data_IF_529895847238
#
_entry.id   IF_529895847238
#
_cell.length_a   1.000
_cell.length_b   1.000
_cell.length_c   1.000
_cell.angle_alpha   90.00
_cell.angle_beta   90.00
_cell.angle_gamma   90.00
#
_symmetry.space_group_name_H-M   'P 1'
#
loop_
_entity.id
_entity.type
_entity.pdbx_description
1 polymer ?
#
# COMPACT_ATOMS: atom_id res chain seq x y z
N UNK A 1 11.59 6.76 0.37
CA UNK A 1 13.11 6.43 0.23
C UNK A 1 13.35 5.86 -1.41
N UNK A 2 12.30 5.62 -2.00
CA UNK A 2 12.37 4.82 -3.63
C UNK A 2 13.47 5.36 -4.88
N UNK A 3 13.43 7.08 -5.20
CA UNK A 3 14.21 7.56 -5.97
C UNK A 3 15.63 7.40 -5.52
N UNK A 4 16.06 7.26 -4.36
CA UNK A 4 17.45 6.93 -3.65
C UNK A 4 18.57 5.59 -4.03
N UNK A 5 17.23 4.65 -3.98
CA UNK A 5 17.30 3.15 -3.78
C UNK A 5 18.19 2.82 -5.60
N UNK A 6 19.21 2.00 -4.99
CA UNK A 6 20.06 2.01 -6.56
C UNK A 6 21.40 2.79 -6.80
N UNK A 7 21.61 3.88 -6.34
CA UNK A 7 22.29 4.97 -5.60
C UNK A 7 22.92 4.78 -4.66
N UNK A 8 24.86 4.17 -5.04
CA UNK A 8 25.30 4.27 -4.14
C UNK A 8 25.45 5.37 -3.09
N UNK A 9 25.51 5.36 -1.73
CA UNK A 9 25.92 6.30 -0.45
C UNK A 9 27.72 6.30 -0.93
N UNK A 10 28.53 7.21 -0.10
CA UNK A 10 29.88 7.35 -0.35
C UNK A 10 30.66 6.88 -0.15
N UNK A 11 31.35 6.24 -0.75
CA UNK A 11 32.34 5.05 -0.62
C UNK A 11 32.84 5.05 0.70
N UNK A 12 33.22 6.39 1.69
CA UNK A 12 33.37 6.58 3.11
C UNK A 12 32.27 5.19 4.10
N UNK A 13 31.27 6.21 3.92
CA UNK A 13 29.98 5.16 4.05
C UNK A 13 29.19 4.02 3.90
N UNK A 14 29.98 3.74 2.76
CA UNK A 14 29.29 1.73 2.76
C UNK A 14 30.80 1.38 2.88
N UNK A 15 32.19 1.57 3.39
CA UNK A 15 32.81 0.95 4.06
C UNK A 15 32.40 1.01 5.61
N UNK A 16 31.78 1.87 5.83
CA UNK A 16 32.15 2.35 8.15
C UNK A 16 30.24 1.40 7.91
N UNK A 17 30.01 1.54 7.38
CA UNK A 17 28.17 0.12 7.33
C UNK A 17 28.77 -1.03 7.64
N UNK A 18 30.13 -1.42 6.42
CA UNK A 18 30.25 -2.70 6.10
C UNK A 18 30.86 -3.22 7.78
N UNK A 19 32.06 -2.30 8.26
CA UNK A 19 32.76 -2.65 9.13
C UNK A 19 32.25 -2.23 10.34
N UNK A 20 31.27 -1.65 10.39
CA UNK A 20 29.81 -1.44 11.91
C UNK A 20 29.21 -2.87 11.78
N UNK A 21 28.80 -3.28 10.59
CA UNK A 21 28.10 -4.49 10.69
C UNK A 21 29.13 -6.06 10.09
N UNK A 22 30.21 -6.08 10.30
CA UNK A 22 31.18 -7.10 10.02
C UNK A 22 30.72 -9.09 11.22
N UNK A 23 30.39 -8.43 12.01
CA UNK A 23 29.47 -9.28 13.43
C UNK A 23 28.30 -10.16 13.20
N UNK A 24 27.64 -9.19 11.56
CA UNK A 24 26.53 -9.95 10.87
C UNK A 24 26.84 -11.07 9.91
N UNK A 25 28.39 -10.82 9.65
CA UNK A 25 28.70 -11.47 8.25
C UNK A 25 29.21 -13.24 8.61
N UNK A 26 27.85 -13.80 8.66
CA UNK A 26 28.07 -15.09 9.13
C UNK A 26 26.88 -15.53 8.66
N UNK A 27 26.41 -17.19 9.06
CA UNK A 27 24.84 -17.69 9.19
C UNK A 27 24.84 -17.25 10.16
N UNK A 28 22.91 -16.58 9.94
CA UNK A 28 22.40 -15.83 10.89
C UNK A 28 20.66 -16.64 10.65
N UNK A 29 20.42 -17.27 11.92
CA UNK A 29 19.55 -18.11 11.80
C UNK A 29 17.92 -17.33 12.50
N UNK A 30 16.77 -17.30 11.42
CA UNK A 30 15.91 -15.70 11.91
C UNK A 30 15.09 -16.64 12.38
N UNK A 31 14.20 -16.89 13.59
CA UNK A 31 13.03 -17.59 13.93
C UNK A 31 11.78 -17.59 13.28
N UNK A 32 11.73 -17.90 12.47
CA UNK A 32 10.51 -18.10 11.51
C UNK A 32 10.33 -18.05 9.68
N UNK A 33 12.08 -18.37 10.06
CA UNK A 33 12.54 -18.33 8.48
C UNK A 33 13.35 -19.86 8.48
N UNK A 34 12.88 -20.35 7.50
CA UNK A 34 13.29 -21.82 6.91
C UNK A 34 14.53 -22.22 6.92
N UNK A 35 15.31 -21.52 6.02
CA UNK A 35 16.33 -21.42 6.02
C UNK A 35 17.66 -20.35 6.54
N UNK A 36 18.88 -20.76 7.21
CA UNK A 36 19.85 -19.89 7.73
C UNK A 36 19.72 -18.73 6.20
N UNK A 37 20.31 -17.44 7.23
CA UNK A 37 20.66 -16.26 6.25
C UNK A 37 21.97 -16.35 6.09
N UNK A 38 22.80 -17.02 4.55
CA UNK A 38 24.27 -16.88 4.36
C UNK A 38 24.01 -15.37 4.01
N UNK A 39 25.06 -14.53 4.91
CA UNK A 39 25.66 -13.68 4.87
C UNK A 39 27.20 -13.43 4.92
N UNK A 40 27.85 -12.80 3.71
CA UNK A 40 29.26 -12.70 3.86
C UNK A 40 28.73 -10.90 3.43
N UNK A 41 30.76 -10.60 4.06
CA UNK A 41 31.01 -8.97 3.62
C UNK A 41 30.57 -8.45 2.18
N UNK A 42 30.63 -9.37 0.76
CA UNK A 42 30.27 -8.78 0.13
C UNK A 42 28.60 -8.47 -0.27
N UNK A 43 28.12 -9.42 0.14
CA UNK A 43 26.43 -9.38 0.20
C UNK A 43 26.79 -8.15 1.09
N UNK A 44 26.67 -7.54 2.43
CA UNK A 44 26.55 -6.30 2.87
C UNK A 44 26.62 -5.39 2.28
N UNK A 45 28.03 -5.16 1.48
CA UNK A 45 28.60 -4.07 0.56
C UNK A 45 27.35 -3.89 -0.35
N UNK A 46 27.01 -4.93 -1.08
CA UNK A 46 26.20 -5.14 -2.45
C UNK A 46 24.43 -4.15 -1.54
N UNK A 47 24.02 -4.69 -0.72
CA UNK A 47 22.82 -3.85 0.15
C UNK A 47 22.96 -2.87 0.52
N UNK A 48 24.28 -2.26 1.41
CA UNK A 48 24.99 -1.21 1.50
C UNK A 48 24.72 -0.04 0.42
N UNK A 49 25.45 -0.14 -0.93
CA UNK A 49 25.21 0.36 -2.08
C UNK A 49 23.86 0.08 -2.74
N UNK A 50 22.56 -0.26 -2.47
CA UNK A 50 22.02 -0.20 -2.64
C UNK A 50 21.17 0.33 -2.23
N UNK A 51 20.75 0.52 -0.94
CA UNK A 51 19.76 1.31 -0.23
C UNK A 51 20.43 2.27 0.80
N UNK A 52 21.67 1.90 1.19
CA UNK A 52 22.20 2.85 2.32
C UNK A 52 22.23 4.37 2.22
N UNK A 53 21.61 5.26 0.77
CA UNK A 53 22.22 6.20 0.49
C UNK A 53 20.51 6.80 0.68
N UNK A 54 19.27 5.78 0.19
CA UNK A 54 17.56 5.94 0.16
C UNK A 54 17.32 6.01 1.79
N UNK A 55 18.56 5.27 3.02
CA UNK A 55 18.63 5.49 4.30
C UNK A 55 18.93 6.68 5.11
N UNK A 56 19.72 6.85 4.41
CA UNK A 56 20.46 8.14 4.97
C UNK A 56 19.69 9.52 4.61
N UNK A 57 18.92 9.62 3.27
CA UNK A 57 18.13 10.79 2.94
C UNK A 57 16.99 10.26 4.25
N UNK A 58 16.10 9.37 4.14
CA UNK A 58 15.17 9.62 5.35
C UNK A 58 15.40 9.88 6.48
N UNK A 59 17.02 9.72 6.55
CA UNK A 59 17.45 10.27 8.21
C UNK A 59 17.49 11.57 7.88
N UNK A 60 17.93 12.30 7.30
CA UNK A 60 18.28 13.68 6.88
C UNK A 60 17.02 14.60 7.46
N UNK A 61 15.87 13.49 6.47
CA UNK A 61 14.18 14.52 6.64
C UNK A 61 13.63 14.37 7.56
N UNK A 62 13.43 13.33 8.62
CA UNK A 62 13.52 12.77 9.72
C UNK A 62 13.82 14.18 10.71
N UNK A 63 15.41 13.99 11.00
CA UNK A 63 15.88 15.08 11.43
C UNK A 63 15.40 16.59 11.26
N UNK A 64 15.23 16.88 9.87
CA UNK A 64 14.73 18.07 9.95
C UNK A 64 13.23 18.25 10.04
N UNK A 65 12.44 17.49 10.19
CA UNK A 65 10.81 17.46 10.94
C UNK A 65 11.06 17.53 12.49
N UNK A 66 11.79 16.55 12.67
CA UNK A 66 12.18 16.76 14.50
C UNK A 66 12.79 17.73 15.09
N UNK A 67 13.25 18.52 14.58
CA UNK A 67 14.46 19.91 15.07
C UNK A 67 12.91 20.77 14.82
N UNK A 68 11.63 20.42 14.01
CA UNK A 68 11.05 21.38 13.76
C UNK A 68 9.73 21.88 14.89
N UNK A 69 9.08 20.10 14.90
CA UNK A 69 7.95 19.40 15.16
C UNK A 69 8.28 19.17 16.99
N UNK A 70 9.58 18.66 17.13
CA UNK A 70 9.21 17.38 18.14
C UNK A 70 8.84 16.20 17.80
N UNK A 71 10.48 15.04 18.32
CA UNK A 71 10.51 13.70 18.00
C UNK A 71 9.13 13.30 18.08
N UNK A 72 8.58 13.56 19.25
CA UNK A 72 7.52 12.58 19.70
C UNK A 72 6.31 13.25 19.27
N UNK A 73 6.20 14.24 18.38
CA UNK A 73 5.09 14.90 17.70
C UNK A 73 4.21 14.38 16.66
N UNK A 74 5.01 13.50 16.30
CA UNK A 74 4.32 12.64 14.74
C UNK A 74 5.11 11.18 14.73
N UNK A 75 4.96 10.75 14.02
CA UNK A 75 4.97 8.75 13.25
C UNK A 75 5.97 8.92 12.15
N UNK A 76 7.41 8.56 12.56
CA UNK A 76 8.24 7.73 11.03
C UNK A 76 7.40 6.68 10.70
N UNK A 77 7.01 6.88 9.04
CA UNK A 77 7.10 5.27 8.22
C UNK A 77 8.56 5.63 7.01
N UNK A 78 9.23 4.27 7.06
CA UNK A 78 10.19 4.39 6.03
C UNK A 78 9.49 3.19 5.25
N UNK A 79 9.11 3.95 4.23
CA UNK A 79 8.83 3.60 2.98
C UNK A 79 9.72 2.87 1.40
N UNK A 80 9.89 1.93 1.12
CA UNK A 80 10.19 1.42 -0.31
C UNK A 80 9.54 0.66 -1.09
N UNK A 81 7.87 0.91 -0.87
CA UNK A 81 7.11 -0.11 -2.20
C UNK A 81 7.18 0.32 -3.01
N UNK A 82 7.52 1.49 -3.32
CA UNK A 82 7.51 1.98 -5.29
C UNK A 82 8.91 1.26 -5.89
N UNK A 83 9.60 0.06 -4.91
CA UNK A 83 11.27 0.18 -5.59
C UNK A 83 10.35 -1.27 -6.68
N UNK A 84 11.38 -1.01 -7.78
CA UNK A 84 10.95 -2.21 -8.98
C UNK A 84 10.74 -3.54 -8.43
N UNK A 85 12.02 -4.08 -7.07
CA UNK A 85 11.78 -5.43 -7.04
C UNK A 85 11.88 -5.74 -5.75
N UNK A 86 11.03 -6.69 -5.01
CA UNK A 86 11.00 -6.93 -3.04
C UNK A 86 12.05 -7.42 -2.58
N UNK A 87 12.04 -6.86 -1.27
CA UNK A 87 13.08 -7.04 -0.25
C UNK A 87 13.11 -8.25 -0.18
N UNK A 88 14.89 -8.96 -0.43
CA UNK A 88 14.90 -9.98 0.28
C UNK A 88 14.94 -9.60 2.10
N UNK A 89 14.71 -11.11 2.90
CA UNK A 89 14.79 -11.00 4.24
C UNK A 89 16.25 -10.76 4.73
N UNK A 90 17.32 -10.69 3.91
CA UNK A 90 18.28 -10.14 4.28
C UNK A 90 18.39 -8.71 3.99
N UNK A 91 18.04 -8.41 2.79
CA UNK A 91 18.00 -6.71 2.57
C UNK A 91 17.05 -6.02 3.30
N UNK A 92 16.02 -6.64 3.84
CA UNK A 92 15.07 -5.78 5.18
C UNK A 92 16.09 -5.96 6.14
N UNK A 93 16.41 -6.90 6.55
CA UNK A 93 17.57 -7.05 7.56
C UNK A 93 18.55 -5.65 7.79
N UNK A 94 19.21 -6.24 6.90
CA UNK A 94 20.07 -4.68 7.00
C UNK A 94 19.74 -3.34 6.58
N UNK A 95 18.78 -2.81 5.86
CA UNK A 95 17.28 -1.83 5.89
C UNK A 95 17.25 -1.27 7.20
N UNK A 96 16.88 -2.23 7.58
CA UNK A 96 16.63 -2.17 9.60
C UNK A 96 17.87 -1.98 10.15
N UNK A 97 18.74 -1.84 9.79
CA UNK A 97 20.28 -1.67 10.21
C UNK A 97 20.72 -0.23 10.17
N UNK A 98 20.62 0.16 9.12
CA UNK A 98 20.54 1.08 8.83
C UNK A 98 19.64 2.15 9.43
N UNK A 99 18.26 2.09 9.56
CA UNK A 99 17.50 3.00 9.89
C UNK A 99 17.75 3.14 11.63
N UNK A 100 18.23 2.39 12.08
CA UNK A 100 18.61 2.34 13.32
C UNK A 100 19.66 2.71 13.43
N UNK A 101 20.85 2.65 12.42
CA UNK A 101 21.94 3.60 12.74
C UNK A 101 22.20 5.43 12.51
N UNK A 102 20.67 5.45 11.61
CA UNK A 102 19.95 6.91 11.10
C UNK A 102 19.65 7.38 12.39
N UNK A 103 19.52 6.48 13.75
CA UNK A 103 18.34 7.31 14.60
C UNK A 103 16.87 7.17 14.43
N UNK A 104 16.55 6.62 13.51
CA UNK A 104 15.07 6.73 13.04
C UNK A 104 13.97 6.34 13.80
N UNK A 105 13.60 6.64 14.81
CA UNK A 105 12.68 5.36 15.41
C UNK A 105 11.09 5.30 14.61
N UNK A 106 11.33 4.52 13.35
CA UNK A 106 10.43 3.88 12.70
C UNK A 106 9.45 3.52 13.56
N UNK A 107 7.95 3.93 12.95
CA UNK A 107 7.12 2.99 13.88
C UNK A 107 6.27 2.07 12.70
N UNK A 108 6.94 1.90 11.43
CA UNK A 108 5.99 1.42 10.68
C UNK A 108 7.38 1.35 9.40
N UNK A 109 7.37 0.09 8.70
CA UNK A 109 8.10 -0.11 7.21
C UNK A 109 7.37 -0.52 6.34
N UNK A 110 7.25 0.09 4.97
CA UNK A 110 6.43 -0.83 3.94
C UNK A 110 7.96 -1.21 2.78
N UNK A 111 7.61 -2.85 2.87
CA UNK A 111 8.78 -2.97 1.95
C UNK A 111 7.91 -3.52 0.58
N UNK A 112 8.60 -3.87 -0.16
CA UNK A 112 7.41 -4.00 -1.58
C UNK A 112 7.14 -5.47 -1.53
N UNK A 113 6.11 -5.97 -2.23
CA UNK A 113 6.07 -7.29 -1.89
C UNK A 113 5.67 -7.84 -3.45
N UNK A 114 5.74 -9.05 -3.53
CA UNK A 114 5.72 -9.94 -5.02
C UNK A 114 3.97 -9.50 -5.43
N UNK A 115 4.07 -10.19 -6.99
CA UNK A 115 3.06 -9.53 -7.29
C UNK A 115 1.89 -8.43 -7.41
N UNK A 116 0.87 -7.67 -8.02
CA UNK A 116 0.35 -6.87 -7.99
C UNK A 116 -0.58 -6.12 -7.15
N UNK A 117 -0.52 -4.70 -6.54
CA UNK A 117 -1.18 -4.23 -5.83
C UNK A 117 -1.80 -3.46 -6.66
N UNK A 118 -2.51 -3.80 -7.46
CA UNK A 118 -3.47 -2.69 -8.44
C UNK A 118 -4.42 -2.10 -7.97
N UNK A 119 -4.33 -1.04 -7.86
CA UNK A 119 -5.61 0.26 -6.91
C UNK A 119 -7.11 -0.59 -6.92
N UNK A 120 -7.57 -0.01 -6.57
CA UNK A 120 -9.31 -0.49 -6.24
C UNK A 120 -9.69 -1.89 -6.68
N UNK A 121 -8.84 -3.57 -6.79
CA UNK A 121 -9.40 -4.60 -6.68
C UNK A 121 -8.34 -5.49 -6.04
N UNK A 122 -8.97 -6.64 -6.13
CA UNK A 122 -7.43 -7.79 -5.36
C UNK A 122 -6.10 -8.07 -5.77
N UNK A 123 -5.80 -8.52 -4.81
CA UNK A 123 -3.76 -9.15 -5.03
C UNK A 123 -4.34 -9.73 -6.61
N UNK A 124 -3.07 -9.68 -7.46
CA UNK A 124 -2.64 -10.64 -8.16
C UNK A 124 -1.43 -11.25 -8.46
N UNK A 125 -1.40 -12.59 -7.99
CA UNK A 125 0.15 -13.61 -7.84
C UNK A 125 -0.53 -14.60 -6.96
N UNK A 126 1.02 -14.98 -7.23
CA UNK A 126 0.85 -16.03 -5.91
C UNK A 126 0.45 -15.79 -4.21
N UNK A 127 -0.61 -16.05 -3.80
CA UNK A 127 -1.03 -16.07 -2.56
C UNK A 127 0.17 -16.91 -1.65
N UNK A 128 0.28 -17.72 -2.17
CA UNK A 128 0.59 -18.27 -0.70
C UNK A 128 2.45 -17.92 -0.89
N UNK A 129 3.14 -17.97 -1.92
CA UNK A 129 4.32 -17.00 -2.25
C UNK A 129 4.15 -15.47 -1.26
N UNK A 130 3.19 -15.14 -1.42
CA UNK A 130 3.12 -13.49 -0.48
C UNK A 130 2.95 -14.00 0.62
N UNK A 131 2.17 -15.02 1.09
CA UNK A 131 2.07 -15.41 2.64
C UNK A 131 3.69 -15.41 3.19
N UNK A 132 3.95 -16.22 2.51
CA UNK A 132 5.17 -16.55 3.11
C UNK A 132 6.53 -15.29 3.07
N UNK A 133 6.50 -14.10 2.27
CA UNK A 133 7.32 -13.67 2.16
C UNK A 133 6.80 -12.41 3.43
N UNK A 134 5.50 -12.15 3.49
CA UNK A 134 5.02 -11.42 4.34
C UNK A 134 5.26 -11.96 6.05
N UNK A 135 5.34 -13.37 6.14
CA UNK A 135 5.62 -13.97 7.52
C UNK A 135 7.11 -13.91 7.81
N UNK A 136 8.09 -13.60 6.53
CA UNK A 136 9.39 -13.74 7.13
C UNK A 136 9.75 -12.60 7.06
N UNK A 137 8.91 -11.38 6.13
CA UNK A 137 9.78 -9.85 7.06
C UNK A 137 9.06 -9.54 8.18
N UNK A 138 7.79 -9.82 8.66
CA UNK A 138 7.26 -9.96 10.24
C UNK A 138 8.70 -10.57 10.98
N UNK A 139 8.82 -11.80 10.46
CA UNK A 139 10.10 -12.78 11.34
C UNK A 139 11.64 -11.90 11.47
N UNK A 140 12.35 -11.05 9.93
CA UNK A 140 13.10 -9.85 10.09
C UNK A 140 13.13 -9.50 11.16
N UNK A 141 11.54 -8.12 10.89
CA UNK A 141 11.13 -7.25 11.99
C UNK A 141 11.58 -7.45 13.84
N UNK A 142 10.47 -8.60 13.89
CA UNK A 142 10.79 -9.27 15.16
C UNK A 142 12.19 -9.46 16.09
N UNK A 143 13.39 -10.02 14.77
CA UNK A 143 14.76 -9.58 15.23
C UNK A 143 15.23 -8.44 15.11
N UNK A 144 14.97 -7.86 14.29
CA UNK A 144 16.10 -6.32 13.94
C UNK A 144 15.76 -5.46 15.03
N UNK A 145 14.02 -5.25 15.98
CA UNK A 145 13.95 -4.82 16.93
C UNK A 145 14.77 -5.51 18.02
N UNK A 146 15.14 -6.17 18.31
CA UNK A 146 15.79 -7.05 19.39
C UNK A 146 17.09 -6.90 18.76
N UNK A 147 17.83 -6.72 17.92
CA UNK A 147 19.60 -6.19 17.91
C UNK A 147 19.71 -4.90 17.43
N UNK A 148 18.90 -4.51 17.02
CA UNK A 148 19.04 -2.91 16.53
C UNK A 148 18.74 -2.30 17.22
N UNK A 149 17.55 -2.22 18.37
CA UNK A 149 16.94 -1.15 18.95
C UNK A 149 16.37 -0.60 18.72
N UNK A 150 15.46 -0.96 17.64
CA UNK A 150 14.10 -0.28 17.02
C UNK A 150 12.92 -0.79 18.25
N UNK A 151 11.87 0.49 18.03
CA UNK A 151 10.82 0.77 18.60
C UNK A 151 10.51 -0.86 18.50
N UNK A 152 9.97 -1.26 19.81
CA UNK A 152 8.70 -2.66 19.50
C UNK A 152 7.93 -2.62 19.34
N UNK A 153 6.73 -1.24 18.73
CA UNK A 153 5.89 -0.73 18.03
C UNK A 153 5.90 -0.95 16.48
N UNK A 154 7.11 -1.20 15.98
CA UNK A 154 7.43 -1.38 14.58
C UNK A 154 6.83 -2.23 13.88
N UNK A 155 5.91 -1.94 13.15
CA UNK A 155 4.71 -2.49 12.42
C UNK A 155 4.93 -2.38 10.82
N UNK A 156 4.61 -3.70 10.31
CA UNK A 156 4.44 -4.08 8.47
C UNK A 156 3.62 -2.83 8.43
N UNK A 157 3.81 -2.27 6.97
CA UNK A 157 3.10 -1.59 6.14
C UNK A 157 2.47 -1.76 4.88
N UNK A 158 1.41 -2.19 4.72
CA UNK A 158 1.25 -2.58 3.46
C UNK A 158 0.19 -1.47 3.02
N UNK A 159 1.18 -0.67 1.59
CA UNK A 159 0.59 -0.17 0.92
C UNK A 159 -0.21 -0.48 -0.29
N UNK A 160 -0.94 0.87 -0.96
CA UNK A 160 -1.94 0.08 -1.78
C UNK A 160 -2.98 -1.16 -0.92
N UNK A 161 -3.05 -1.16 -0.10
CA UNK A 161 -3.67 -2.22 0.89
C UNK A 161 -5.18 -2.79 0.83
N UNK A 162 -5.84 -1.47 0.61
CA UNK A 162 -7.52 -1.87 0.22
C UNK A 162 -7.69 -2.81 -0.91
N UNK A 163 -8.80 -3.67 -0.83
CA UNK A 163 -9.29 -4.42 -1.56
C UNK A 163 -8.47 -5.86 -1.78
N UNK A 164 -7.54 -6.20 -1.23
CA UNK A 164 -6.99 -7.25 -1.37
C UNK A 164 -7.10 -8.22 -0.46
N UNK A 165 -8.64 -8.69 -0.78
CA UNK A 165 -9.45 -9.28 0.08
C UNK A 165 -8.69 -11.32 0.52
N UNK A 166 -8.17 -11.39 -0.98
CA UNK A 166 -7.87 -12.71 -1.41
C UNK A 166 -6.79 -13.00 0.09
N UNK A 167 -5.76 -11.65 0.19
CA UNK A 167 -4.54 -11.63 1.02
C UNK A 167 -4.56 -11.49 2.37
N UNK A 168 -6.06 -10.96 2.71
CA UNK A 168 -6.38 -10.69 4.45
C UNK A 168 -6.44 -11.92 5.42
N UNK A 169 -6.75 -12.62 4.78
CA UNK A 169 -6.53 -14.12 5.60
C UNK A 169 -5.16 -14.61 5.96
N UNK A 170 -4.47 -14.39 5.18
CA UNK A 170 -2.97 -14.83 5.06
C UNK A 170 -2.06 -13.69 6.41
N UNK A 171 -2.50 -12.82 6.11
CA UNK A 171 -2.24 -11.53 7.18
C UNK A 171 -2.65 -11.60 8.47
N UNK A 172 -3.60 -12.10 8.40
CA UNK A 172 -3.92 -12.07 9.44
C UNK A 172 -3.79 -12.92 10.38
N UNK A 173 -3.48 -14.32 10.01
CA UNK A 173 -2.55 -15.55 10.32
C UNK A 173 -1.77 -14.89 11.11
N UNK A 174 -1.03 -14.27 9.63
CA UNK A 174 0.76 -14.02 10.28
C UNK A 174 1.08 -12.94 11.32
N UNK A 175 0.17 -12.40 11.30
CA UNK A 175 0.37 -10.96 12.51
C UNK A 175 -0.17 -11.89 14.23
N UNK A 176 -1.37 -12.62 14.35
CA UNK A 176 -1.75 -13.28 15.17
C UNK A 176 -0.54 -14.14 15.82
N UNK A 177 0.27 -15.20 14.75
CA UNK A 177 1.03 -16.19 14.70
C UNK A 177 2.34 -14.99 15.20
N UNK A 178 2.67 -14.13 14.92
CA UNK A 178 3.99 -13.13 15.53
C UNK A 178 4.08 -12.22 16.49
N UNK A 179 2.59 -12.05 17.35
CA UNK A 179 1.88 -10.87 17.91
C UNK A 179 2.35 -9.87 17.41
N UNK A 180 2.35 -9.39 16.26
CA UNK A 180 2.56 -8.19 15.20
C UNK A 180 1.83 -7.05 15.17
N UNK A 181 1.99 -5.98 15.45
CA UNK A 181 1.46 -4.62 14.42
C UNK A 181 1.39 -4.64 13.09
N UNK A 182 0.07 -4.14 13.07
CA UNK A 182 -0.10 -4.09 11.02
C UNK A 182 -0.50 -2.91 11.06
N UNK A 183 0.07 -2.00 9.73
CA UNK A 183 -1.05 -1.22 9.00
C UNK A 183 -1.14 -0.75 7.83
N UNK A 184 -2.25 -1.12 7.66
CA UNK A 184 -2.82 -1.15 6.24
C UNK A 184 -3.21 0.34 5.61
N UNK A 185 -3.12 0.58 4.43
CA UNK A 185 -3.17 1.61 4.04
C UNK A 185 -4.36 1.73 2.93
N UNK A 186 -5.48 2.23 2.95
CA UNK A 186 -6.56 2.44 2.61
C UNK A 186 -6.90 4.18 2.20
N UNK A 187 -7.22 4.33 0.33
CA UNK A 187 -7.86 5.88 0.28
C UNK A 187 -8.70 5.73 -0.80
N UNK A 188 -8.52 5.58 -1.65
CA UNK A 188 -9.17 5.51 -3.16
C UNK A 188 -10.38 4.57 -3.02
N UNK A 189 -10.43 3.42 -2.46
CA UNK A 189 -11.72 2.49 -2.42
C UNK A 189 -13.07 3.52 -1.27
N UNK A 190 -12.56 4.51 -0.49
CA UNK A 190 -13.08 5.37 0.45
C UNK A 190 -14.40 6.13 -0.56
N UNK A 191 -13.24 6.83 -1.80
CA UNK A 191 -13.87 7.41 -2.69
C UNK A 191 -14.78 6.77 -3.94
N UNK A 192 -14.83 5.36 -3.95
CA UNK A 192 -15.39 4.66 -4.40
C UNK A 192 -16.79 4.12 -3.88
N UNK A 193 -16.92 4.04 -2.62
CA UNK A 193 -18.10 3.32 -1.62
C UNK A 193 -18.95 5.03 -1.62
N UNK A 194 -18.07 6.42 -2.06
CA UNK A 194 -19.39 7.31 -2.12
C UNK A 194 -19.30 7.63 -3.37
N UNK A 195 -18.85 7.07 -4.02
CA UNK A 195 -19.54 6.76 -5.58
C UNK A 195 -20.94 6.14 -5.87
N UNK A 196 -20.69 4.49 -5.25
CA UNK A 196 -21.55 3.96 -5.27
C UNK A 196 -23.16 4.41 -4.02
N UNK A 197 -22.84 5.24 -3.33
CA UNK A 197 -23.94 5.94 -1.98
C UNK A 197 -24.41 6.67 -3.55
N UNK A 198 -24.08 7.50 -4.10
CA UNK A 198 -24.30 8.63 -4.75
C UNK A 198 -25.19 7.77 -6.18
N UNK A 199 -24.71 6.70 -6.84
CA UNK A 199 -25.55 5.93 -7.58
C UNK A 199 -26.67 5.16 -7.08
N UNK A 200 -26.81 4.95 -6.00
CA UNK A 200 -27.58 4.20 -5.27
C UNK A 200 -28.97 5.25 -4.57
N UNK A 201 -28.08 6.46 -4.79
CA UNK A 201 -29.29 7.74 -4.10
C UNK A 201 -30.07 7.57 -5.39
N UNK A 202 -30.03 7.61 -6.69
CA UNK A 202 -31.04 7.84 -7.67
C UNK A 202 -30.52 9.48 -7.68
N UNK A 203 -31.56 10.31 -8.70
CA UNK A 203 -31.52 11.67 -8.63
C UNK A 203 -30.22 12.06 -9.44
N UNK A 204 -29.77 13.44 -8.91
CA UNK A 204 -28.85 14.14 -9.03
C UNK A 204 -27.75 12.96 -8.60
N UNK A 205 -27.61 12.72 -7.30
CA UNK A 205 -26.29 11.86 -7.08
C UNK A 205 -25.89 10.45 -8.39
N UNK A 206 -27.10 10.03 -8.84
CA UNK A 206 -26.60 9.01 -9.96
C UNK A 206 -26.43 9.78 -11.11
N UNK A 207 -26.89 11.24 -11.70
CA UNK A 207 -26.02 12.11 -12.82
C UNK A 207 -24.98 12.54 -12.30
N UNK A 208 -24.40 12.63 -11.45
CA UNK A 208 -23.23 12.75 -10.88
C UNK A 208 -22.30 11.73 -11.44
N UNK A 209 -22.37 10.43 -10.65
CA UNK A 209 -21.83 9.40 -10.85
C UNK A 209 -21.71 8.56 -12.66
N UNK A 210 -22.58 8.89 -13.32
CA UNK A 210 -22.55 9.03 -14.48
C UNK A 210 -21.54 10.48 -15.61
N UNK A 211 -21.49 11.19 -14.77
CA UNK A 211 -20.69 12.32 -15.37
C UNK A 211 -19.37 11.77 -15.12
N UNK A 212 -19.18 11.69 -14.05
CA UNK A 212 -17.55 11.34 -13.76
C UNK A 212 -17.12 10.05 -14.36
N UNK A 213 -18.10 8.71 -14.69
CA UNK A 213 -17.71 8.10 -15.59
C UNK A 213 -17.23 8.49 -16.70
N UNK A 214 -18.11 8.90 -17.35
CA UNK A 214 -18.10 9.80 -18.69
C UNK A 214 -16.85 10.44 -19.28
N UNK A 215 -16.85 11.32 -18.07
CA UNK A 215 -15.35 12.27 -18.10
C UNK A 215 -13.86 11.22 -18.12
N UNK A 216 -14.22 10.51 -16.88
CA UNK A 216 -12.94 9.39 -16.51
C UNK A 216 -12.41 8.78 -17.83
N UNK A 217 -13.74 8.32 -18.54
CA UNK A 217 -13.35 7.30 -20.00
C UNK A 217 -12.94 8.53 -20.90
N UNK A 218 -13.72 9.59 -21.04
CA UNK A 218 -13.07 10.38 -22.12
C UNK A 218 -11.07 10.97 -21.86
N UNK A 219 -10.86 10.49 -20.74
CA UNK A 219 -10.18 11.39 -20.47
C UNK A 219 -9.09 10.45 -19.63
N UNK A 220 -9.31 9.34 -20.21
CA UNK A 220 -8.62 8.02 -20.19
C UNK A 220 -6.66 8.01 -19.76
N UNK A 221 -5.93 8.32 -20.85
CA UNK A 221 -4.77 8.70 -20.79
C UNK A 221 -4.62 9.43 -19.54
N UNK A 222 -4.99 10.81 -19.68
CA UNK A 222 -4.52 11.71 -18.52
C UNK A 222 -4.16 10.98 -17.37
N UNK A 223 -5.57 10.30 -16.78
CA UNK A 223 -6.13 10.05 -15.55
C UNK A 223 -5.15 9.06 -15.26
N UNK A 224 -4.79 7.83 -15.93
CA UNK A 224 -4.84 6.49 -16.05
C UNK A 224 -2.55 6.55 -15.95
N UNK A 225 -2.20 7.43 -16.29
CA UNK A 225 -0.68 7.77 -16.73
C UNK A 225 -0.35 7.54 -15.98
N UNK A 226 -0.58 8.67 -14.65
CA UNK A 226 0.18 8.72 -13.58
C UNK A 226 0.35 7.30 -12.73
N UNK A 227 -0.63 6.53 -12.89
CA UNK A 227 -1.10 5.40 -12.05
C UNK A 227 -0.18 4.29 -12.72
N UNK A 228 -0.13 3.77 -14.01
CA UNK A 228 -0.10 2.94 -15.22
C UNK A 228 1.10 1.96 -14.70
N UNK A 229 1.59 1.72 -13.62
CA UNK A 229 2.61 1.07 -12.77
C UNK A 229 1.58 0.07 -12.20
N UNK A 230 0.17 0.66 -12.01
CA UNK A 230 -0.16 -0.03 -10.36
C UNK A 230 -2.03 0.07 -10.84
N UNK A 231 -2.20 0.26 -12.06
CA UNK A 231 -3.58 -0.65 -12.77
C UNK A 231 -3.38 -1.47 -13.88
N UNK A 232 -4.12 -2.24 -13.93
CA UNK A 232 -4.38 -3.00 -15.48
C UNK A 232 -5.82 -3.03 -16.26
N UNK A 233 -6.05 -1.95 -16.88
CA UNK A 233 -7.38 -1.74 -17.47
C UNK A 233 -7.30 -2.24 -18.97
N UNK A 234 -8.02 -2.88 -19.03
CA UNK A 234 -8.60 -3.63 -20.43
C UNK A 234 -8.93 -2.42 -21.29
N UNK A 235 -9.31 -1.10 -22.02
CA UNK A 235 -10.30 -0.50 -22.71
C UNK A 235 -11.09 -1.28 -23.03
N UNK A 236 -11.23 -2.20 -23.96
CA UNK A 236 -12.04 -2.70 -24.28
C UNK A 236 -13.09 -3.66 -23.60
N UNK A 237 -12.84 -3.93 -22.18
CA UNK A 237 -13.77 -4.12 -21.06
C UNK A 237 -14.71 -3.14 -20.17
N UNK A 238 -14.76 -1.71 -21.02
CA UNK A 238 -14.86 -0.72 -20.31
C UNK A 238 -16.52 -0.56 -21.00
N UNK A 239 -17.76 -0.57 -20.43
CA UNK A 239 -18.87 -0.41 -21.41
C UNK A 239 -18.99 0.95 -21.57
N UNK A 240 -19.09 1.40 -22.91
CA UNK A 240 -19.39 2.70 -23.20
C UNK A 240 -20.41 3.91 -22.50
N UNK A 241 -20.10 5.10 -22.42
CA UNK A 241 -20.46 6.01 -21.92
C UNK A 241 -22.58 5.76 -22.41
N UNK A 242 -22.56 5.86 -23.27
CA UNK A 242 -23.99 6.10 -23.59
C UNK A 242 -24.93 4.81 -22.54
N UNK A 243 -24.23 3.39 -22.64
CA UNK A 243 -24.68 2.40 -22.31
C UNK A 243 -24.77 2.77 -20.67
N UNK A 244 -23.68 3.71 -19.75
CA UNK A 244 -23.46 3.47 -18.56
C UNK A 244 -24.89 4.76 -18.16
N UNK A 245 -24.79 5.41 -18.81
CA UNK A 245 -25.95 6.71 -18.96
C UNK A 245 -27.40 5.94 -18.77
N UNK A 246 -27.29 4.72 -19.46
CA UNK A 246 -28.97 4.05 -19.23
C UNK A 246 -28.88 3.00 -17.87
N UNK A 247 -27.67 3.09 -17.61
CA UNK A 247 -28.08 2.59 -16.04
C UNK A 247 -28.97 3.03 -15.09
N UNK A 248 -29.62 2.27 -14.42
CA UNK A 248 -29.95 2.60 -12.66
C UNK A 248 -28.82 2.52 -12.03
N UNK A 249 -29.16 3.33 -10.68
CA UNK A 249 -28.35 3.30 -9.68
C UNK A 249 -27.49 2.15 -9.01
N UNK A 250 -28.69 1.06 -8.97
CA UNK A 250 -28.67 -0.15 -8.71
C UNK A 250 -27.33 -1.02 -9.46
N UNK A 251 -27.91 -1.14 -10.96
CA UNK A 251 -26.70 -1.19 -11.66
C UNK A 251 -25.44 -0.89 -12.35
N UNK A 252 -25.44 0.13 -11.81
CA UNK A 252 -24.15 1.10 -11.40
C UNK A 252 -23.23 1.22 -10.36
N UNK A 253 -23.89 0.55 -9.22
CA UNK A 253 -23.10 0.14 -7.89
C UNK A 253 -22.80 -1.48 -8.11
N UNK A 254 -23.61 -2.43 -8.73
CA UNK A 254 -23.21 -3.55 -9.30
C UNK A 254 -21.71 -3.86 -10.00
N UNK A 255 -22.07 -2.86 -10.69
CA UNK A 255 -20.75 -2.75 -11.22
C UNK A 255 -19.23 -2.50 -11.08
N UNK A 256 -19.61 -1.17 -9.88
CA UNK A 256 -18.17 -0.51 -9.63
C UNK A 256 -18.24 -1.10 -7.87
N UNK A 257 -18.84 -2.22 -7.16
CA UNK A 257 -18.82 -2.64 -6.17
C UNK A 257 -17.59 -3.97 -6.54
N UNK A 258 -16.90 -3.85 -5.26
CA UNK A 258 -15.93 -5.32 -5.31
C UNK A 258 -16.60 -6.12 -5.20
N UNK A 259 -17.12 -6.79 -5.87
CA UNK A 259 -17.71 -8.01 -5.59
C UNK A 259 -17.52 -9.29 -6.12
N UNK A 260 -16.85 -9.95 -6.61
CA UNK A 260 -16.00 -10.87 -7.42
C UNK A 260 -16.94 -11.94 -8.02
N UNK A 261 -18.30 -12.19 -7.00
CA UNK A 261 -18.92 -13.29 -6.73
C UNK A 261 -20.46 -12.30 -7.66
N UNK A 262 -20.31 -10.91 -7.81
CA UNK A 262 -21.54 -10.41 -8.75
C UNK A 262 -20.76 -10.63 -10.32
N UNK A 263 -21.95 -11.20 -10.98
CA UNK A 263 -21.33 -11.19 -12.70
C UNK A 263 -21.85 -9.82 -13.32
N UNK A 264 -22.03 -8.70 -12.59
CA UNK A 264 -22.20 -7.05 -13.29
C UNK A 264 -20.68 -6.64 -12.53
N UNK A 265 -20.04 -6.90 -11.94
CA UNK A 265 -19.10 -6.33 -10.87
C UNK A 265 -17.75 -6.11 -12.12
N UNK A 266 -17.47 -4.86 -12.71
CA UNK A 266 -16.35 -4.71 -13.66
C UNK A 266 -15.02 -4.15 -13.03
N UNK A 267 -14.06 -4.69 -12.91
CA UNK A 267 -12.61 -4.22 -12.24
C UNK A 267 -11.94 -3.57 -13.15
N UNK A 268 -12.45 -3.40 -14.34
CA UNK A 268 -11.53 -2.30 -15.37
C UNK A 268 -12.43 -0.50 -14.91
N UNK A 269 -14.17 -1.05 -15.36
CA UNK A 269 -14.37 -0.05 -14.33
C UNK A 269 -14.31 0.78 -13.16
N UNK A 270 -13.57 0.01 -12.29
CA UNK A 270 -13.68 0.75 -10.79
C UNK A 270 -12.16 1.03 -11.12
N UNK A 271 -11.04 0.73 -11.60
CA UNK A 271 -10.12 0.69 -11.69
C UNK A 271 -9.94 2.58 -12.70
N UNK A 272 -10.83 2.35 -13.90
CA UNK A 272 -10.66 3.88 -13.95
C UNK A 272 -11.29 4.67 -13.41
N UNK A 273 -12.10 4.36 -12.60
CA UNK A 273 -13.09 5.40 -11.68
C UNK A 273 -12.35 5.53 -10.02
N UNK A 274 -11.08 4.77 -9.80
CA UNK A 274 -10.53 4.99 -8.75
C UNK A 274 -9.40 6.49 -9.29
N UNK A 275 -9.10 5.87 -10.17
CA UNK A 275 -7.81 7.10 -10.81
C UNK A 275 -8.68 8.26 -11.37
N UNK A 276 -9.71 8.25 -11.82
CA UNK A 276 -10.27 9.12 -12.00
C UNK A 276 -11.41 10.39 -11.16
N UNK A 277 -10.70 10.36 -9.89
CA UNK A 277 -11.40 11.23 -8.63
C UNK A 277 -11.24 12.10 -9.19
N UNK A 278 -9.76 12.92 -9.67
CA UNK A 278 -9.89 14.19 -10.65
C UNK A 278 -11.29 14.95 -11.15
N UNK A 279 -11.90 14.17 -12.02
CA UNK A 279 -13.31 14.27 -12.78
C UNK A 279 -14.53 14.79 -11.86
N UNK A 280 -14.29 14.29 -10.87
CA UNK A 280 -15.36 14.87 -9.48
C UNK A 280 -14.70 16.04 -8.49
N UNK A 281 -13.40 15.62 -8.13
CA UNK A 281 -12.94 17.23 -7.85
C UNK A 281 -12.90 18.55 -8.51
N UNK A 282 -13.12 18.77 -9.88
CA UNK A 282 -12.88 19.45 -10.51
C UNK A 282 -14.86 19.84 -10.82
N UNK A 283 -15.61 19.67 -10.10
CA UNK A 283 -17.00 19.82 -9.76
C UNK A 283 -17.48 20.83 -8.74
N UNK A 284 -16.22 21.00 -8.06
CA UNK A 284 -16.73 21.68 -6.47
C UNK A 284 -17.60 21.56 -5.81
N UNK A 285 -18.46 22.52 -5.63
CA UNK A 285 -19.30 22.74 -4.67
C UNK A 285 -20.29 21.67 -5.20
N UNK A 286 -20.90 21.53 -6.33
CA UNK A 286 -21.67 20.06 -6.91
C UNK A 286 -21.06 19.30 -6.50
N UNK A 287 -20.61 18.69 -6.31
CA UNK A 287 -20.21 17.08 -5.78
C UNK A 287 -20.08 17.05 -4.29
N UNK A 288 -19.24 18.17 -3.17
CA UNK A 288 -19.54 18.16 -2.38
C UNK A 288 -20.82 18.40 -1.40
N UNK A 289 -21.51 19.26 -2.27
CA UNK A 289 -22.92 19.46 -1.52
C UNK A 289 -24.14 17.94 -2.13
N UNK A 290 -24.09 17.47 -2.87
CA UNK A 290 -24.30 16.32 -3.11
C UNK A 290 -23.97 15.15 -2.15
N UNK A 291 -22.75 14.99 -1.75
CA UNK A 291 -22.07 14.21 -1.00
C UNK A 291 -23.05 14.66 0.78
N UNK A 292 -23.13 15.99 0.86
CA UNK A 292 -23.71 16.22 2.00
C UNK A 292 -25.09 15.66 1.89
N UNK A 293 -25.89 16.06 1.11
CA UNK A 293 -27.27 15.81 0.70
C UNK A 293 -28.07 14.22 0.92
N UNK A 294 -26.38 13.03 0.25
CA UNK A 294 -26.58 11.72 0.40
C UNK A 294 -26.69 11.34 1.40
N UNK A 295 -25.80 11.84 2.57
CA UNK A 295 -25.06 10.91 3.78
C UNK A 295 -25.70 9.62 4.09
N UNK A 296 -26.76 9.94 3.60
CA UNK A 296 -27.92 8.57 4.73
C UNK A 296 -27.72 7.04 3.65
N UNK A 297 -27.16 7.53 2.22
CA UNK A 297 -27.10 6.28 0.88
C UNK A 297 -25.43 6.29 1.23
N UNK A 298 -24.67 7.11 1.70
CA UNK A 298 -23.35 6.87 1.18
C UNK A 298 -22.71 6.47 2.72
N UNK A 299 -23.31 6.68 3.47
CA UNK A 299 -22.32 6.15 5.07
C UNK A 299 -22.33 5.07 5.24
N UNK A 300 -23.81 4.01 5.24
CA UNK A 300 -23.56 2.79 4.87
C UNK A 300 -22.84 1.78 4.17
N UNK A 301 -22.89 2.44 3.15
CA UNK A 301 -21.33 1.91 2.30
C UNK A 301 -20.30 1.97 2.50
N UNK A 302 -19.94 3.71 2.93
CA UNK A 302 -18.29 3.17 3.53
C UNK A 302 -17.87 2.70 4.62
N UNK A 303 -18.76 2.87 5.71
CA UNK A 303 -19.06 2.26 7.18
C UNK A 303 -18.65 0.48 6.71
N UNK A 304 -19.28 0.34 5.82
CA UNK A 304 -19.62 -1.38 5.62
C UNK A 304 -18.08 -1.86 4.78
N UNK A 305 -17.54 -0.78 3.89
CA UNK A 305 -16.10 -1.06 3.23
C UNK A 305 -15.27 -1.35 4.37
N UNK A 306 -14.88 -0.27 4.83
CA UNK A 306 -13.89 -0.10 6.01
C UNK A 306 -14.00 -1.08 7.24
N UNK A 307 -15.18 -1.04 7.79
CA UNK A 307 -15.58 -2.20 9.12
C UNK A 307 -15.32 -3.81 8.96
N UNK A 308 -16.55 -4.05 8.11
CA UNK A 308 -17.02 -5.58 7.26
C UNK A 308 -16.09 -6.13 6.41
N UNK A 309 -15.71 -5.37 5.16
CA UNK A 309 -14.79 -6.06 4.53
C UNK A 309 -13.07 -5.72 4.88
N UNK A 310 -12.70 -4.29 5.49
CA UNK A 310 -11.58 -4.57 5.56
C UNK A 310 -10.88 -4.62 6.92
N UNK A 311 -10.78 -3.92 7.84
CA UNK A 311 -11.03 -4.11 9.10
C UNK A 311 -10.98 -5.42 9.82
N UNK A 312 -12.00 -5.92 9.64
CA UNK A 312 -12.60 -7.55 10.37
C UNK A 312 -11.93 -8.66 9.75
N UNK A 313 -11.52 -8.62 8.60
CA UNK A 313 -11.06 -9.34 7.53
C UNK A 313 -9.68 -9.33 7.69
N UNK A 314 -8.41 -8.04 8.05
CA UNK A 314 -7.27 -8.18 8.25
C UNK A 314 -6.91 -8.32 9.57
N UNK A 315 -7.81 -8.32 10.78
CA UNK A 315 -7.39 -8.24 11.60
C UNK A 315 -8.23 -8.99 12.88
N UNK A 316 -9.40 -9.79 12.84
CA UNK A 316 -10.00 -10.55 13.08
C UNK A 316 -10.90 -11.88 12.94
N UNK A 317 -9.51 -12.40 12.40
CA UNK A 317 -9.78 -13.98 11.75
C UNK A 317 -9.31 -15.36 12.66
#
# INVERSE_FOLDING_TARGET
>A
MADFIGKPAPESDVRAFVEAHAGLAREICIPGIAHPLAIDKALVEAIARKFLLGVQEAGKIYRHIAERKGADRFIAEVSMDETDQPQTPVEMLFILAAVAGEGIPAQTIAPKFTGRFNKGVDYVGDVERFAREFEEDLAVIAFAVREFGLPDSLKLSVHSGSDKFSIYPHIARAIAKFGAGLHLKTAGTTWLEELIGLALAGGEGLAIAKEVYAGAYARFDELCGPYASVIEIDPSRLPAPAAVNAWDGAQYAAALRHDQSCPAYNMHLRQLLHVGYKVAAEMGSRYLDALEANEASIAPNVSQNIFERHLKRAFLV
#
